data_IF_255020687613
#
_entry.id   IF_255020687613
#
_cell.length_a   1.000
_cell.length_b   1.000
_cell.length_c   1.000
_cell.angle_alpha   90.00
_cell.angle_beta   90.00
_cell.angle_gamma   90.00
#
_symmetry.space_group_name_H-M   'P 1'
#
loop_
_entity.id
_entity.type
_entity.pdbx_description
1 polymer ?
#
# COMPACT_ATOMS: atom_id res chain seq x y z
N UNK A 1 38.82 -9.83 -19.92
CA UNK A 1 39.20 -10.27 -20.71
C UNK A 1 39.28 -11.91 -20.38
N UNK A 2 39.30 -12.80 -20.96
CA UNK A 2 39.23 -14.13 -20.91
C UNK A 2 38.47 -15.02 -22.51
N UNK A 3 37.43 -13.88 -22.97
CA UNK A 3 37.47 -14.37 -24.83
C UNK A 3 37.57 -13.32 -26.01
N UNK A 4 38.27 -13.75 -26.75
CA UNK A 4 38.63 -12.82 -27.71
C UNK A 4 37.76 -12.22 -28.40
N UNK A 5 37.60 -11.20 -28.78
CA UNK A 5 36.72 -10.38 -29.69
C UNK A 5 35.79 -9.50 -28.71
N UNK A 6 35.39 -9.93 -27.34
CA UNK A 6 34.58 -10.17 -26.38
C UNK A 6 35.19 -7.98 -25.88
N UNK A 7 34.00 -7.09 -25.90
CA UNK A 7 33.65 -5.84 -25.43
C UNK A 7 34.00 -5.09 -24.00
N UNK A 8 35.18 -5.67 -23.18
CA UNK A 8 35.22 -6.28 -22.52
C UNK A 8 36.12 -4.53 -21.47
N UNK A 9 35.91 -3.62 -22.31
CA UNK A 9 36.05 -2.12 -22.04
C UNK A 9 34.76 -1.71 -21.79
N UNK A 10 33.83 -2.15 -22.52
CA UNK A 10 32.57 -1.64 -22.59
C UNK A 10 31.65 -2.03 -21.18
N UNK A 11 31.81 -3.46 -21.00
CA UNK A 11 31.47 -4.07 -20.08
C UNK A 11 31.79 -3.79 -18.57
N UNK A 12 33.09 -3.37 -18.11
CA UNK A 12 33.98 -2.59 -16.68
C UNK A 12 33.48 -1.40 -16.84
N UNK A 13 33.28 -0.30 -18.05
CA UNK A 13 32.85 0.73 -17.65
C UNK A 13 30.86 0.35 -17.10
N UNK A 14 30.50 -0.30 -17.76
CA UNK A 14 28.84 -0.88 -17.46
C UNK A 14 28.82 -0.93 -15.85
N UNK A 15 29.94 -2.14 -15.47
CA UNK A 15 30.13 -2.32 -14.14
C UNK A 15 30.54 -1.44 -13.22
N UNK A 16 31.07 -0.50 -13.68
CA UNK A 16 31.63 0.33 -12.76
C UNK A 16 30.22 1.32 -12.29
N UNK A 17 29.49 1.87 -13.45
CA UNK A 17 28.40 2.50 -13.40
C UNK A 17 27.26 1.65 -12.36
N UNK A 18 26.90 0.37 -13.01
CA UNK A 18 26.15 -0.13 -11.99
C UNK A 18 26.92 -0.17 -10.47
N UNK A 19 28.11 -1.01 -10.19
CA UNK A 19 28.59 -0.71 -9.23
C UNK A 19 29.03 0.25 -8.27
N UNK A 20 28.68 1.38 -8.74
CA UNK A 20 29.11 2.90 -8.35
C UNK A 20 27.37 3.21 -7.81
N UNK A 21 26.82 2.75 -9.12
CA UNK A 21 25.46 3.49 -8.37
C UNK A 21 24.25 2.82 -7.55
N UNK A 22 24.63 1.59 -7.25
CA UNK A 22 24.25 0.55 -6.41
C UNK A 22 25.10 0.88 -5.02
N UNK A 23 26.12 0.98 -4.88
CA UNK A 23 26.51 1.23 -3.54
C UNK A 23 26.02 2.83 -2.81
N UNK A 24 26.28 3.53 -4.23
CA UNK A 24 25.65 5.34 -3.41
C UNK A 24 23.70 4.77 -2.72
N UNK A 25 22.91 4.06 -3.46
CA UNK A 25 21.56 3.44 -3.06
C UNK A 25 21.50 2.75 -2.04
N UNK A 26 22.64 1.88 -1.60
CA UNK A 26 23.02 1.08 -0.03
C UNK A 26 23.76 2.02 0.50
N UNK A 27 24.33 2.53 0.89
CA UNK A 27 24.53 3.79 1.62
C UNK A 27 23.32 4.76 2.07
N UNK A 28 22.69 5.12 1.04
CA UNK A 28 21.59 5.84 1.53
C UNK A 28 20.40 4.95 2.38
N UNK A 29 20.28 3.86 1.93
CA UNK A 29 19.34 2.43 2.14
C UNK A 29 20.13 2.53 3.92
N UNK A 30 21.52 2.83 4.00
CA UNK A 30 21.86 1.96 5.13
C UNK A 30 21.80 3.38 6.61
N UNK A 31 22.22 4.18 5.66
CA UNK A 31 21.42 5.51 6.33
C UNK A 31 19.90 5.92 6.72
N UNK A 32 19.18 5.44 6.31
CA UNK A 32 17.76 5.19 6.37
C UNK A 32 17.41 4.14 7.32
N UNK A 33 18.14 3.43 7.31
CA UNK A 33 18.18 2.06 7.91
C UNK A 33 19.09 1.66 9.48
N UNK A 34 19.50 3.06 9.81
CA UNK A 34 20.05 3.20 10.64
C UNK A 34 19.37 4.04 12.02
N UNK A 35 18.31 4.49 11.32
CA UNK A 35 17.64 5.45 12.12
C UNK A 35 16.35 4.77 11.90
N UNK A 36 16.20 3.00 11.44
CA UNK A 36 15.21 2.56 11.85
C UNK A 36 15.90 1.21 12.95
N UNK A 37 16.92 1.01 13.45
CA UNK A 37 17.80 -0.15 13.82
C UNK A 37 17.54 0.07 15.11
N UNK A 38 16.16 0.32 15.68
CA UNK A 38 15.79 0.10 17.08
C UNK A 38 14.68 -1.00 17.13
N UNK A 39 14.01 -1.44 16.39
CA UNK A 39 13.09 -2.01 16.12
C UNK A 39 13.53 -3.56 15.51
N UNK A 40 14.25 -4.56 15.84
CA UNK A 40 14.32 -5.83 15.23
C UNK A 40 14.04 -6.97 15.48
N UNK A 41 12.47 -7.11 15.59
CA UNK A 41 12.31 -8.04 15.06
C UNK A 41 11.00 -8.49 14.70
N UNK A 42 11.40 -8.37 13.32
CA UNK A 42 9.85 -8.47 11.94
C UNK A 42 10.50 -9.26 11.20
N UNK A 43 11.30 -10.37 11.01
CA UNK A 43 11.53 -11.12 9.89
C UNK A 43 11.16 -12.75 10.46
N UNK A 44 10.79 -12.74 11.69
CA UNK A 44 9.20 -13.86 11.78
C UNK A 44 7.80 -13.92 11.25
N UNK A 45 7.36 -13.03 10.74
CA UNK A 45 6.60 -12.57 10.37
C UNK A 45 6.00 -12.84 8.69
N UNK A 46 7.29 -13.61 8.15
CA UNK A 46 6.78 -13.59 6.38
C UNK A 46 6.13 -14.91 6.48
N UNK A 47 4.90 -14.65 6.84
CA UNK A 47 3.72 -15.56 7.28
C UNK A 47 2.15 -15.27 7.24
N UNK A 48 2.21 -14.27 6.55
CA UNK A 48 0.61 -13.49 6.57
C UNK A 48 0.94 -11.99 5.60
N UNK A 49 -0.05 -12.13 4.31
CA UNK A 49 -0.13 -11.58 3.45
C UNK A 49 0.28 -9.96 3.98
N UNK A 50 1.04 -9.51 3.30
CA UNK A 50 1.25 -7.66 3.33
C UNK A 50 1.07 -6.96 1.91
N UNK A 51 0.62 -5.53 2.21
CA UNK A 51 -0.10 -5.44 0.80
C UNK A 51 1.19 -4.72 -0.49
N UNK A 52 0.57 -5.27 -1.53
CA UNK A 52 1.40 -4.91 -2.68
C UNK A 52 1.15 -3.19 -2.61
N UNK A 53 1.84 -2.78 -2.48
CA UNK A 53 1.87 -0.57 -2.93
C UNK A 53 3.24 -0.27 -3.22
N UNK A 54 2.92 -0.68 -4.74
CA UNK A 54 4.08 -0.23 -5.70
C UNK A 54 3.35 0.82 -7.14
N UNK A 55 3.37 2.12 -6.45
CA UNK A 55 3.11 2.67 -8.27
C UNK A 55 4.12 3.14 -8.40
N UNK A 56 4.22 3.29 -10.14
CA UNK A 56 5.42 3.77 -11.16
C UNK A 56 6.53 3.48 -11.52
N UNK A 57 6.30 2.72 -12.63
CA UNK A 57 7.54 2.07 -12.92
C UNK A 57 6.80 2.74 -14.51
N UNK A 58 7.31 3.58 -15.24
CA UNK A 58 7.43 4.78 -16.62
C UNK A 58 7.52 3.69 -17.84
N UNK A 59 6.64 3.75 -18.71
CA UNK A 59 6.31 2.89 -19.61
C UNK A 59 8.62 3.26 -20.69
N UNK A 60 8.31 2.50 -21.49
CA UNK A 60 9.44 2.14 -22.47
C UNK A 60 9.26 1.04 -23.27
N UNK A 61 8.01 0.89 -24.43
CA UNK A 61 7.87 0.34 -25.44
C UNK A 61 9.19 -0.31 -26.14
N UNK A 62 9.05 -1.73 -26.68
CA UNK A 62 9.22 -2.02 -28.06
C UNK A 62 8.69 -3.32 -28.62
N UNK A 63 7.58 -2.96 -28.93
CA UNK A 63 7.04 -4.11 -29.76
C UNK A 63 7.21 -5.89 -30.47
N UNK A 64 6.69 -7.21 -29.82
CA UNK A 64 6.86 -7.32 -30.97
C UNK A 64 5.55 -9.12 -30.70
N UNK A 65 4.92 -8.47 -32.21
CA UNK A 65 3.66 -9.28 -32.28
C UNK A 65 3.92 -10.77 -32.26
N UNK A 66 2.67 -11.40 -31.38
CA UNK A 66 2.62 -12.57 -31.48
C UNK A 66 0.84 -12.82 -29.95
N UNK A 67 0.47 -12.89 -31.19
CA UNK A 67 -1.12 -13.85 -30.23
C UNK A 67 -1.96 -13.11 -29.51
N UNK A 68 -3.35 -13.02 -29.83
CA UNK A 68 -4.44 -12.65 -29.08
C UNK A 68 -4.88 -14.23 -28.02
N UNK A 69 -4.43 -13.84 -27.06
CA UNK A 69 -4.85 -14.50 -25.42
C UNK A 69 -5.52 -13.54 -24.92
N UNK A 70 -7.20 -13.32 -24.89
CA UNK A 70 -7.54 -12.35 -23.25
C UNK A 70 -7.76 -13.42 -23.01
N UNK A 71 -6.57 -13.70 -21.93
CA UNK A 71 -6.46 -13.94 -20.83
C UNK A 71 -7.00 -12.86 -19.80
N UNK A 72 -8.54 -13.00 -19.96
CA UNK A 72 -9.16 -12.32 -18.57
C UNK A 72 -8.76 -12.56 -17.49
N UNK A 73 -7.89 -11.80 -17.10
CA UNK A 73 -6.84 -12.28 -15.89
C UNK A 73 -8.21 -11.61 -14.54
N UNK A 74 -8.94 -12.70 -14.26
CA UNK A 74 -9.85 -12.72 -13.08
C UNK A 74 -9.25 -12.27 -12.09
N UNK A 75 -9.10 -10.96 -12.09
CA UNK A 75 -8.66 -10.60 -10.81
C UNK A 75 -9.28 -10.88 -9.54
N UNK A 76 -8.48 -11.38 -8.33
CA UNK A 76 -8.98 -11.77 -7.55
C UNK A 76 -9.83 -10.55 -6.53
N UNK A 77 -11.22 -10.41 -6.11
CA UNK A 77 -11.89 -9.13 -5.72
C UNK A 77 -11.00 -9.24 -4.24
N UNK A 78 -10.87 -8.06 -4.27
CA UNK A 78 -10.82 -7.02 -2.89
C UNK A 78 -12.02 -7.83 -1.87
N UNK A 79 -11.71 -8.18 -0.58
CA UNK A 79 -12.90 -9.12 0.13
C UNK A 79 -13.32 -7.81 1.07
N UNK A 80 -12.56 -6.70 1.13
CA UNK A 80 -12.98 -5.69 2.12
C UNK A 80 -12.51 -3.96 1.57
N UNK A 81 -12.91 -3.28 1.14
CA UNK A 81 -12.68 -2.07 0.53
C UNK A 81 -13.67 -1.16 1.08
N UNK A 82 -12.76 -0.01 1.23
CA UNK A 82 -13.19 1.27 2.00
C UNK A 82 -13.08 2.69 1.57
N UNK A 83 -13.99 3.01 0.21
CA UNK A 83 -14.07 4.09 -0.02
C UNK A 83 -14.50 5.66 0.63
N UNK A 84 -13.31 6.22 0.59
CA UNK A 84 -13.35 7.94 1.45
C UNK A 84 -13.15 8.64 0.38
N UNK A 85 -13.70 10.06 0.42
CA UNK A 85 -14.01 11.07 0.18
C UNK A 85 -12.48 11.49 -0.21
N UNK A 86 -11.76 11.32 -1.40
CA UNK A 86 -10.27 12.34 -1.64
C UNK A 86 -9.98 13.74 -0.61
N UNK A 87 -11.02 14.65 -0.86
CA UNK A 87 -10.85 15.36 0.30
C UNK A 87 -10.63 15.23 1.36
N UNK A 88 -10.67 14.40 2.08
CA UNK A 88 -10.46 13.98 3.32
C UNK A 88 -8.86 13.44 3.52
N UNK A 89 -8.18 12.96 2.30
CA UNK A 89 -6.96 12.49 2.64
C UNK A 89 -5.85 13.17 3.19
N UNK A 90 -5.91 14.90 3.51
CA UNK A 90 -5.49 15.30 3.86
C UNK A 90 -5.18 15.35 5.68
N UNK A 91 -6.70 15.17 5.76
CA UNK A 91 -6.90 15.41 7.36
C UNK A 91 -6.93 13.67 7.76
N UNK A 92 -6.81 12.71 7.11
CA UNK A 92 -6.72 11.57 7.47
C UNK A 92 -5.25 10.79 6.81
N UNK A 93 -4.66 10.96 8.00
CA UNK A 93 -3.30 10.58 7.76
C UNK A 93 -2.93 9.32 7.82
N UNK A 94 -2.69 8.46 6.31
CA UNK A 94 -2.91 6.93 6.02
C UNK A 94 -2.65 5.94 6.66
N UNK A 95 -1.34 6.25 7.39
CA UNK A 95 -0.70 5.89 7.92
C UNK A 95 -0.94 5.44 9.21
N UNK A 96 -1.26 6.31 10.20
CA UNK A 96 -1.98 6.15 11.43
C UNK A 96 -3.49 5.88 11.37
N UNK A 97 -4.01 6.10 10.03
CA UNK A 97 -5.81 5.00 9.59
C UNK A 97 -5.44 4.09 9.63
N UNK A 98 -4.30 3.30 9.10
CA UNK A 98 -4.07 2.12 7.96
C UNK A 98 -3.90 1.10 10.05
N UNK A 99 -2.66 1.84 10.46
CA UNK A 99 -2.78 1.55 11.96
C UNK A 99 -3.64 0.96 12.93
N UNK A 100 -4.28 1.88 12.77
CA UNK A 100 -5.60 1.88 13.27
C UNK A 100 -6.88 0.37 13.04
N UNK A 101 -6.65 0.72 11.90
CA UNK A 101 -7.31 -0.85 10.92
C UNK A 101 -6.81 -1.78 11.33
N UNK A 102 -5.37 -2.11 11.49
CA UNK A 102 -5.00 -3.30 12.04
C UNK A 102 -4.78 -4.14 13.52
N UNK A 103 -5.42 -2.49 14.47
CA UNK A 103 -5.57 -2.74 15.60
C UNK A 103 -6.97 -3.32 15.56
N UNK A 104 -7.83 -2.87 15.45
CA UNK A 104 -9.72 -3.31 15.29
C UNK A 104 -9.78 -4.27 14.48
N UNK A 105 -9.13 -4.76 13.48
CA UNK A 105 -8.84 -6.33 12.65
C UNK A 105 -8.19 -7.44 13.81
N UNK A 106 -7.77 -6.94 14.66
CA UNK A 106 -6.59 -7.82 15.57
C UNK A 106 -7.51 -8.05 16.81
N UNK A 107 -8.73 -7.01 17.54
CA UNK A 107 -9.66 -7.01 18.27
C UNK A 107 -10.63 -8.46 17.60
N UNK A 108 -11.15 -7.74 16.45
CA UNK A 108 -12.16 -8.79 15.96
C UNK A 108 -11.71 -10.16 16.43
N UNK A 109 -9.89 -10.45 15.85
CA UNK A 109 -9.91 -11.82 15.50
C UNK A 109 -10.03 -12.12 17.02
N UNK A 110 -9.42 -11.40 18.07
CA UNK A 110 -9.05 -12.17 19.64
C UNK A 110 -10.92 -12.51 19.89
N UNK A 111 -11.79 -11.59 19.64
CA UNK A 111 -13.37 -11.48 20.18
C UNK A 111 -14.20 -12.39 19.38
N UNK A 112 -13.62 -13.28 18.21
CA UNK A 112 -14.36 -13.57 17.78
C UNK A 112 -13.87 -15.48 17.33
N UNK A 113 -12.78 -15.47 17.24
CA UNK A 113 -11.32 -16.40 16.65
C UNK A 113 -11.52 -16.85 15.90
N UNK A 114 -12.15 -16.07 14.68
CA UNK A 114 -11.58 -15.94 13.43
C UNK A 114 -10.74 -14.97 12.65
N UNK A 115 -10.03 -15.28 11.66
CA UNK A 115 -9.50 -14.36 10.49
C UNK A 115 -10.10 -13.54 9.93
N UNK A 116 -9.91 -12.07 10.22
CA UNK A 116 -10.24 -11.21 9.21
C UNK A 116 -10.02 -10.29 8.07
N UNK A 117 -10.14 -10.61 7.01
CA UNK A 117 -9.74 -10.04 5.80
C UNK A 117 -8.98 -8.66 5.88
N UNK A 118 -8.17 -8.51 4.87
CA UNK A 118 -7.36 -7.49 4.76
C UNK A 118 -8.29 -6.09 4.14
N UNK A 119 -8.18 -5.21 4.59
CA UNK A 119 -9.12 -3.75 4.52
C UNK A 119 -8.13 -3.23 3.79
N UNK A 120 -8.87 -2.90 2.49
CA UNK A 120 -8.08 -1.92 1.30
C UNK A 120 -9.17 -0.18 1.33
N UNK A 121 -7.97 0.51 1.72
CA UNK A 121 -8.57 1.64 1.87
C UNK A 121 -8.23 2.80 0.50
N UNK A 122 -8.96 2.97 -0.20
CA UNK A 122 -8.84 3.70 -1.07
C UNK A 122 -9.52 5.45 -1.17
N UNK A 123 -8.92 6.44 -1.95
CA UNK A 123 -9.61 7.67 -1.68
C UNK A 123 -9.85 8.08 -3.15
N UNK A 124 -10.65 8.68 -3.09
CA UNK A 124 -11.80 8.51 -4.56
C UNK A 124 -11.96 10.38 -4.52
N UNK A 125 -11.92 10.77 -5.67
CA UNK A 125 -12.58 12.12 -6.04
C UNK A 125 -14.43 12.22 -6.63
N UNK A 126 -14.38 11.07 -6.97
CA UNK A 126 -16.11 11.36 -7.15
C UNK A 126 -17.07 11.31 -6.52
N UNK A 127 -16.48 11.12 -5.04
CA UNK A 127 -17.45 10.78 -4.01
C UNK A 127 -18.05 12.31 -3.01
N UNK A 128 -19.22 12.22 -2.62
CA UNK A 128 -19.53 13.92 -2.27
C UNK A 128 -18.61 13.62 -0.98
N UNK A 129 -18.72 15.24 -0.69
CA UNK A 129 -17.66 15.80 0.40
C UNK A 129 -17.77 15.35 1.46
N UNK A 130 -16.79 14.47 2.18
CA UNK A 130 -16.86 14.04 3.85
C UNK A 130 -17.54 12.99 3.23
N UNK A 131 -17.56 11.99 2.19
CA UNK A 131 -18.39 10.73 2.36
C UNK A 131 -17.61 9.60 2.07
N UNK A 132 -17.99 8.34 3.33
CA UNK A 132 -17.35 7.16 3.19
C UNK A 132 -18.13 6.16 2.26
N UNK A 133 -17.96 5.17 2.08
CA UNK A 133 -18.07 3.52 1.45
C UNK A 133 -17.65 2.26 2.49
N UNK A 134 -18.86 1.53 2.89
CA UNK A 134 -18.03 -0.09 3.10
C UNK A 134 -18.56 -0.72 2.06
N UNK A 135 -17.51 -1.37 1.04
CA UNK A 135 -17.80 -2.71 0.11
C UNK A 135 -17.05 -3.81 0.87
N UNK A 136 -18.47 -5.14 0.77
CA UNK A 136 -17.78 -6.72 1.24
C UNK A 136 -17.87 -6.82 -0.35
N UNK A 137 -16.58 -7.83 -1.16
CA UNK A 137 -16.59 -8.17 -2.60
C UNK A 137 -16.92 -6.98 -3.65
N UNK A 138 -16.50 -5.80 -3.42
CA UNK A 138 -16.75 -4.66 -4.16
C UNK A 138 -18.64 -4.32 -4.22
N UNK A 139 -19.01 -4.87 -3.11
CA UNK A 139 -20.92 -4.81 -3.06
C UNK A 139 -20.70 -4.07 -1.97
N UNK A 140 -21.59 -2.37 -2.12
CA UNK A 140 -21.59 -1.44 -0.69
C UNK A 140 -22.26 -2.08 -0.28
N UNK A 141 -22.30 -1.89 1.38
CA UNK A 141 -22.97 -2.75 2.85
C UNK A 141 -23.40 -1.62 3.61
N UNK A 142 -22.44 -0.68 3.76
CA UNK A 142 -22.64 0.95 4.46
C UNK A 142 -22.31 1.71 3.64
N UNK A 143 -22.98 3.21 3.98
CA UNK A 143 -22.22 4.40 3.66
C UNK A 143 -22.64 5.32 4.69
N UNK A 144 -21.55 6.28 4.85
CA UNK A 144 -21.72 7.14 5.72
C UNK A 144 -21.08 8.62 5.74
N UNK A 145 -21.08 10.00 6.20
CA UNK A 145 -20.45 10.79 6.01
C UNK A 145 -19.59 11.14 7.10
N UNK A 146 -18.66 11.91 7.09
CA UNK A 146 -17.31 12.15 7.99
C UNK A 146 -17.82 13.91 7.68
N UNK A 147 -17.74 14.39 8.94
CA UNK A 147 -17.36 15.78 8.88
C UNK A 147 -16.29 16.48 9.14
N UNK A 148 -15.68 16.75 8.62
CA UNK A 148 -14.16 17.88 8.43
C UNK A 148 -14.29 18.63 9.69
N UNK A 149 -12.98 19.17 10.47
CA UNK A 149 -12.92 19.80 11.47
C UNK A 149 -14.08 19.56 13.10
N UNK A 150 -15.02 18.24 12.73
CA UNK A 150 -15.74 18.00 13.71
C UNK A 150 -15.13 16.41 14.39
N UNK A 151 -15.61 16.90 15.74
CA UNK A 151 -15.23 15.09 17.02
C UNK A 151 -16.34 14.52 16.64
N UNK A 152 -16.28 12.81 16.75
CA UNK A 152 -17.84 12.30 17.25
C UNK A 152 -17.69 12.12 18.79
N UNK A 153 -18.74 11.97 19.12
CA UNK A 153 -18.95 12.09 20.21
C UNK A 153 -20.29 11.29 20.82
N UNK A 154 -19.99 10.28 21.98
CA UNK A 154 -21.15 9.39 22.30
C UNK A 154 -21.92 10.12 23.40
N UNK A 155 -21.70 11.20 24.14
CA UNK A 155 -22.20 11.39 25.29
C UNK A 155 -23.88 12.23 24.25
N UNK A 156 -24.62 11.73 24.88
CA UNK A 156 -26.04 11.95 25.32
C UNK A 156 -26.31 14.02 25.10
N UNK A 157 -27.17 14.30 24.42
CA UNK A 157 -27.31 16.02 24.40
C UNK A 157 -27.44 16.70 25.98
N UNK A 158 -27.38 16.18 26.78
CA UNK A 158 -27.78 16.35 28.04
C UNK A 158 -26.71 17.12 28.83
N UNK A 159 -25.29 16.28 27.86
CA UNK A 159 -24.25 16.34 28.52
C UNK A 159 -23.06 17.17 27.74
N UNK A 160 -23.74 17.68 26.74
CA UNK A 160 -23.24 18.63 25.74
C UNK A 160 -23.38 20.17 25.84
N UNK A 161 -24.29 20.53 26.85
CA UNK A 161 -24.19 21.64 27.41
C UNK A 161 -22.80 22.42 28.19
#
# INVERSE_FOLDING_TARGET
GLIPGFPTLTFLILALVVAGGGYLLFQRQRQANASQQADLPSLLAQGAGAPAAKSKAKSGSKAKAGKLSEKEEFAMTVPLLIDVDAGLQAELEAISLNDELIRVRRALYLDLGVPFPGIHLRFNEGMKEGEYLIQLQEVPVARGRLRSAHLLVQEPVSQLE
#
